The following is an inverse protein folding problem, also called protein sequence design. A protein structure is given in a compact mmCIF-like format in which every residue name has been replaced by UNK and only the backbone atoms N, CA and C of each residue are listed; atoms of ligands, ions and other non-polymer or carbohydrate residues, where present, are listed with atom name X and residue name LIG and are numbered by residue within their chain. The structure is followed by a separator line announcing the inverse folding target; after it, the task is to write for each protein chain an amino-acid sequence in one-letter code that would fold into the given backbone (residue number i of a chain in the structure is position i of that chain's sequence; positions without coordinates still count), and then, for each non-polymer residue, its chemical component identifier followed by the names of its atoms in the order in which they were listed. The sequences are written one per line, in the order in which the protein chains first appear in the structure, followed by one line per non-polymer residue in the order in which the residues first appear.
data_IF_319440294461
#
_entry.id   IF_319440294461
#
_cell.length_a   1.000
_cell.length_b   1.000
_cell.length_c   1.000
_cell.angle_alpha   90.00
_cell.angle_beta   90.00
_cell.angle_gamma   90.00
#
_symmetry.space_group_name_H-M   'P 1'
#
loop_
_entity.id
_entity.type
_entity.pdbx_description
1 polymer ?
#
# COMPACT_ATOMS: atom_id res chain seq x y z
N UNK A 1 -11.97 16.08 34.69
CA UNK A 1 -11.54 17.04 34.75
C UNK A 1 -11.61 18.07 35.99
N UNK A 2 -13.43 17.97 36.25
CA UNK A 2 -13.85 18.99 37.60
C UNK A 2 -13.24 17.86 38.65
N UNK A 3 -13.27 16.38 39.25
CA UNK A 3 -12.90 15.75 40.20
C UNK A 3 -11.31 16.04 40.37
N UNK A 4 -10.20 16.40 38.87
CA UNK A 4 -8.91 16.81 39.30
C UNK A 4 -8.72 17.78 39.91
N UNK A 5 -9.25 19.05 39.87
CA UNK A 5 -9.59 20.35 40.17
C UNK A 5 -10.19 20.72 41.17
N UNK A 6 -11.31 19.71 41.71
CA UNK A 6 -11.93 19.96 43.11
C UNK A 6 -10.61 19.11 44.34
N UNK A 7 -10.07 17.95 43.95
CA UNK A 7 -8.45 17.15 44.63
C UNK A 7 -7.80 18.18 44.98
N UNK A 8 -7.20 19.15 43.66
CA UNK A 8 -6.44 19.89 43.98
C UNK A 8 -6.37 21.36 44.13
N UNK A 9 -7.82 22.22 44.46
CA UNK A 9 -7.88 23.05 45.16
C UNK A 9 -8.07 23.76 44.38
N UNK A 10 -8.00 23.61 42.75
CA UNK A 10 -7.66 24.66 41.25
C UNK A 10 -8.75 24.69 40.78
N UNK A 11 -9.48 26.22 41.75
CA UNK A 11 -11.45 26.53 41.61
C UNK A 11 -11.18 27.28 40.67
N UNK A 12 -10.25 28.37 40.46
CA UNK A 12 -10.27 29.34 39.24
C UNK A 12 -9.76 28.53 37.68
N UNK A 13 -9.12 27.58 38.05
CA UNK A 13 -8.59 26.94 36.77
C UNK A 13 -10.02 25.97 36.21
N UNK A 14 -10.57 25.27 36.97
CA UNK A 14 -12.00 25.18 36.89
C UNK A 14 -12.69 26.04 36.30
N UNK A 15 -12.86 27.12 36.57
CA UNK A 15 -13.85 27.89 36.15
C UNK A 15 -13.39 28.57 34.90
N UNK A 16 -11.82 29.15 34.33
CA UNK A 16 -11.97 28.85 33.16
C UNK A 16 -12.13 27.61 32.01
N UNK A 17 -11.75 26.57 32.52
CA UNK A 17 -12.13 25.24 31.77
C UNK A 17 -13.79 25.56 31.79
N UNK A 18 -14.67 25.57 32.67
CA UNK A 18 -15.43 25.55 32.39
C UNK A 18 -16.15 26.71 30.91
N UNK A 19 -15.83 28.17 31.62
CA UNK A 19 -16.12 28.95 30.64
C UNK A 19 -15.91 28.67 29.10
N UNK A 20 -14.66 28.27 29.02
CA UNK A 20 -13.85 28.51 27.70
C UNK A 20 -14.31 27.17 27.10
N UNK A 21 -14.14 25.67 27.67
CA UNK A 21 -13.74 24.59 27.25
C UNK A 21 -15.05 23.67 27.29
N UNK A 22 -15.90 23.47 28.72
CA UNK A 22 -16.82 22.74 29.15
C UNK A 22 -18.38 22.87 29.59
N UNK A 23 -18.28 24.31 28.73
CA UNK A 23 -19.97 24.99 28.96
C UNK A 23 -20.83 24.27 27.70
N UNK A 24 -21.97 23.98 27.93
CA UNK A 24 -23.00 23.63 27.15
C UNK A 24 -22.91 24.18 25.79
N UNK A 25 -22.78 25.61 25.77
CA UNK A 25 -22.26 26.06 24.48
C UNK A 25 -21.38 26.14 23.66
N UNK A 26 -20.15 26.22 24.77
CA UNK A 26 -18.63 25.58 23.57
C UNK A 26 -18.85 23.85 23.67
N UNK A 27 -19.56 23.17 24.08
CA UNK A 27 -19.75 22.06 23.61
C UNK A 27 -19.94 21.67 22.12
N UNK A 28 -20.92 22.40 21.82
CA UNK A 28 -20.71 22.52 20.32
C UNK A 28 -19.59 22.59 19.23
N UNK A 29 -18.36 23.62 20.12
CA UNK A 29 -17.58 23.51 19.12
C UNK A 29 -16.28 22.21 19.50
N UNK A 30 -16.49 21.92 20.90
CA UNK A 30 -15.32 20.56 20.73
C UNK A 30 -16.26 19.14 20.99
N UNK A 31 -17.11 18.96 21.20
CA UNK A 31 -17.81 17.82 20.65
C UNK A 31 -17.54 17.62 19.41
N UNK A 32 -16.86 16.29 18.50
CA UNK A 32 -17.01 16.28 17.91
C UNK A 32 -17.93 15.84 16.91
N UNK A 33 -17.88 16.59 15.92
CA UNK A 33 -19.27 16.06 14.64
C UNK A 33 -20.55 17.15 15.74
N UNK A 34 -21.01 18.67 15.06
CA UNK A 34 -22.07 19.01 14.93
C UNK A 34 -22.53 19.23 13.39
N UNK A 35 -21.12 18.66 12.64
CA UNK A 35 -21.19 17.83 10.89
C UNK A 35 -22.35 16.59 11.01
N UNK A 36 -22.93 16.90 10.21
CA UNK A 36 -23.58 15.51 9.74
C UNK A 36 -22.94 14.63 9.03
N UNK A 37 -21.45 15.56 8.79
CA UNK A 37 -20.88 14.37 7.82
C UNK A 37 -19.80 13.21 8.63
N UNK A 38 -19.61 12.02 8.60
CA UNK A 38 -18.73 11.26 9.11
C UNK A 38 -17.69 11.00 8.63
N UNK A 39 -16.70 11.35 9.83
CA UNK A 39 -14.98 11.33 9.20
C UNK A 39 -14.18 10.26 8.33
N UNK A 40 -13.94 10.50 7.10
CA UNK A 40 -13.22 9.17 6.37
C UNK A 40 -12.06 9.18 6.96
N UNK A 41 -11.63 10.07 7.50
CA UNK A 41 -10.02 9.15 8.18
C UNK A 41 -9.73 9.96 9.64
N UNK A 42 -8.55 8.95 10.28
CA UNK A 42 -8.77 9.67 11.40
C UNK A 42 -7.58 10.90 11.06
N UNK A 43 -7.89 12.25 11.37
CA UNK A 43 -7.19 13.18 11.19
C UNK A 43 -5.88 13.33 12.09
N UNK A 44 -5.80 12.71 12.98
CA UNK A 44 -4.63 12.12 13.77
C UNK A 44 -3.33 11.77 12.80
N UNK A 45 -3.77 10.63 12.26
CA UNK A 45 -3.24 9.66 11.47
C UNK A 45 -2.43 10.23 10.14
N UNK A 46 -3.26 11.26 9.67
CA UNK A 46 -3.04 12.00 8.33
C UNK A 46 -2.12 13.07 8.44
N UNK A 47 -2.49 13.62 9.53
CA UNK A 47 -1.45 15.14 10.36
C UNK A 47 0.17 14.22 10.27
N UNK A 48 0.00 13.02 11.56
CA UNK A 48 1.70 12.73 11.25
C UNK A 48 1.77 11.85 10.13
N UNK A 49 1.08 11.45 9.55
CA UNK A 49 1.88 10.84 7.96
C UNK A 49 2.71 12.14 7.10
N UNK A 50 1.64 13.65 7.11
CA UNK A 50 1.75 14.79 6.39
C UNK A 50 3.70 15.07 6.86
N UNK A 51 3.74 15.47 8.30
CA UNK A 51 4.67 15.86 9.00
C UNK A 51 5.81 14.82 8.97
N UNK A 52 5.45 13.45 8.80
CA UNK A 52 6.37 12.58 8.67
C UNK A 52 7.04 13.13 7.10
N UNK A 53 6.10 12.82 6.45
CA UNK A 53 6.80 13.49 4.60
C UNK A 53 7.48 14.83 4.81
N UNK A 54 6.91 15.84 5.57
CA UNK A 54 7.45 16.97 5.29
C UNK A 54 9.09 16.90 5.84
N UNK A 55 8.84 16.37 6.94
CA UNK A 55 10.36 16.02 8.05
C UNK A 55 11.60 15.28 7.23
N UNK A 56 11.24 14.09 6.48
CA UNK A 56 11.67 13.31 5.70
C UNK A 56 12.00 13.23 4.07
N UNK A 57 10.80 14.06 3.53
CA UNK A 57 11.31 14.15 2.44
C UNK A 57 11.82 15.57 2.00
N UNK A 58 11.48 16.77 2.58
CA UNK A 58 11.68 18.30 2.53
C UNK A 58 12.51 18.80 3.19
N UNK A 59 12.81 17.93 4.73
CA UNK A 59 13.52 19.37 6.16
C UNK A 59 14.57 18.11 6.13
N UNK A 60 15.21 17.15 5.63
CA UNK A 60 15.94 16.21 5.93
C UNK A 60 17.50 16.95 5.96
N UNK A 61 17.51 18.23 5.71
CA UNK A 61 19.01 18.89 5.64
C UNK A 61 18.71 20.20 6.54
N UNK A 62 17.21 20.53 7.16
CA UNK A 62 16.85 21.46 8.16
C UNK A 62 16.48 20.72 9.29
N UNK A 63 17.16 20.96 10.32
CA UNK A 63 17.29 20.54 11.75
C UNK A 63 16.44 22.10 12.33
N UNK A 64 16.45 22.76 12.12
CA UNK A 64 15.27 24.43 12.46
C UNK A 64 15.21 24.98 11.61
N UNK A 65 14.29 24.77 10.66
CA UNK A 65 14.36 25.65 9.40
C UNK A 65 13.64 27.10 9.95
N UNK A 66 13.92 28.29 9.16
CA UNK A 66 13.18 29.81 9.50
C UNK A 66 11.88 29.58 8.99
N UNK A 67 10.77 30.51 9.53
CA UNK A 67 9.56 30.26 9.23
C UNK A 67 9.20 31.01 7.66
N UNK A 68 10.42 31.50 7.04
CA UNK A 68 10.14 31.89 5.66
C UNK A 68 10.75 30.97 4.80
N UNK A 69 11.67 30.37 4.97
CA UNK A 69 12.16 29.19 4.72
C UNK A 69 10.93 28.05 4.30
N UNK A 70 10.75 27.96 5.58
CA UNK A 70 9.80 26.62 5.67
C UNK A 70 8.45 26.89 4.85
N UNK A 71 7.95 27.71 4.99
CA UNK A 71 6.71 28.68 4.34
C UNK A 71 7.60 28.35 2.44
N UNK A 72 8.59 28.84 2.38
CA UNK A 72 9.49 28.44 0.48
C UNK A 72 9.37 27.19 0.65
N UNK A 73 9.65 26.41 1.19
CA UNK A 73 9.45 24.76 1.12
C UNK A 73 8.03 24.41 0.87
N UNK A 74 7.57 24.88 1.47
CA UNK A 74 5.34 24.47 1.86
C UNK A 74 5.13 24.67 0.06
N UNK A 75 5.40 26.15 -0.25
CA UNK A 75 4.86 26.69 -1.39
C UNK A 75 5.56 26.10 -2.83
N UNK A 76 6.95 26.10 -2.42
CA UNK A 76 7.58 25.79 -3.90
C UNK A 76 7.63 24.39 -3.85
N UNK A 77 8.46 23.09 -2.77
CA UNK A 77 8.16 21.89 -3.15
C UNK A 77 7.29 21.00 -2.77
N UNK A 78 6.68 21.08 -1.76
CA UNK A 78 5.85 20.18 -1.39
C UNK A 78 4.61 20.39 -2.17
N UNK A 79 3.87 21.36 -1.97
CA UNK A 79 2.51 21.36 -3.11
C UNK A 79 2.55 21.19 -4.00
N UNK A 80 3.38 21.41 -5.27
CA UNK A 80 3.31 21.17 -6.12
C UNK A 80 3.80 20.05 -6.29
N UNK A 81 4.69 18.98 -5.74
CA UNK A 81 4.60 17.42 -5.54
C UNK A 81 3.46 16.47 -5.47
N UNK A 82 2.63 17.27 -4.33
CA UNK A 82 1.58 17.00 -3.53
C UNK A 82 0.37 17.25 -5.20
N UNK A 83 0.36 18.24 -5.94
CA UNK A 83 -0.22 18.49 -6.76
C UNK A 83 -0.22 17.45 -8.20
N UNK A 84 1.28 17.21 -8.13
CA UNK A 84 1.96 16.23 -9.24
C UNK A 84 1.13 14.73 -9.20
N UNK A 85 1.53 14.48 -7.68
CA UNK A 85 0.75 13.22 -7.33
C UNK A 85 -0.86 13.12 -7.73
N UNK A 86 -1.31 13.98 -6.72
CA UNK A 86 -2.73 14.38 -7.19
C UNK A 86 -3.19 13.98 -8.65
N UNK A 87 -2.57 14.53 -9.58
CA UNK A 87 -2.62 14.35 -11.22
C UNK A 87 -3.18 12.74 -11.44
N UNK A 88 -2.31 11.75 -10.62
CA UNK A 88 -2.76 10.89 -10.89
C UNK A 88 -3.74 9.94 -10.94
N UNK A 89 -4.38 10.47 -9.57
CA UNK A 89 -5.73 10.27 -9.43
C UNK A 89 -6.93 10.75 -10.52
N UNK A 90 -6.47 11.64 -11.61
CA UNK A 90 -7.40 12.19 -12.06
C UNK A 90 -7.38 11.13 -13.58
N UNK A 91 -9.14 10.95 -13.87
CA UNK A 91 -9.63 10.13 -15.26
C UNK A 91 -8.44 10.00 -16.29
N UNK A 92 -7.98 11.56 -16.54
CA UNK A 92 -6.88 12.28 -17.70
C UNK A 92 -5.78 11.26 -17.78
N UNK A 93 -5.49 11.22 -16.30
CA UNK A 93 -3.80 10.73 -16.54
C UNK A 93 -3.82 9.46 -17.20
N UNK A 94 -4.60 8.50 -17.61
CA UNK A 94 -4.23 7.36 -18.06
C UNK A 94 -5.42 7.31 -19.09
N UNK A 95 -5.26 8.24 -20.20
CA UNK A 95 -6.41 7.85 -21.30
C UNK A 95 -5.61 6.73 -22.22
N UNK A 96 -6.45 5.78 -22.61
CA UNK A 96 -6.40 4.52 -22.60
C UNK A 96 -6.21 3.09 -21.94
N UNK A 97 -6.41 3.14 -21.00
CA UNK A 97 -5.92 2.48 -19.90
C UNK A 97 -6.92 2.16 -18.79
N UNK A 98 -7.86 0.87 -18.33
CA UNK A 98 -8.42 0.69 -16.97
C UNK A 98 -8.58 1.77 -16.20
N UNK A 99 -9.38 1.90 -15.60
CA UNK A 99 -9.30 2.48 -14.11
C UNK A 99 -8.73 1.45 -12.98
N UNK A 100 -7.85 2.23 -12.69
CA UNK A 100 -7.17 1.40 -11.60
C UNK A 100 -8.06 1.23 -10.22
N UNK A 101 -8.17 0.53 -9.42
CA UNK A 101 -8.71 0.50 -7.94
C UNK A 101 -8.34 1.40 -6.72
N UNK A 102 -8.80 2.48 -6.41
CA UNK A 102 -8.23 3.17 -5.38
C UNK A 102 -7.68 1.95 -3.80
N UNK A 103 -6.74 2.24 -3.51
CA UNK A 103 -6.35 1.87 -2.28
C UNK A 103 -7.74 1.43 -1.17
N UNK A 104 -8.98 2.50 -1.16
CA UNK A 104 -10.12 2.04 -0.23
C UNK A 104 -11.05 0.74 -1.27
N UNK A 105 -11.03 1.40 -2.32
CA UNK A 105 -11.97 0.15 -3.22
C UNK A 105 -11.33 -1.77 -2.91
N UNK A 106 -9.99 -1.73 -2.91
CA UNK A 106 -8.93 -2.81 -2.97
C UNK A 106 -9.08 -3.55 -1.58
N UNK A 107 -9.53 -2.59 -0.57
CA UNK A 107 -9.31 -3.15 0.54
C UNK A 107 -11.27 -3.86 0.97
N UNK A 108 -11.81 -2.42 0.22
CA UNK A 108 -13.44 -3.19 0.30
C UNK A 108 -14.02 -4.51 -0.37
N UNK A 109 -12.92 -4.39 -1.09
CA UNK A 109 -13.46 -6.01 -2.10
C UNK A 109 -12.68 -7.10 -1.42
N UNK A 110 -11.60 -6.87 -0.77
CA UNK A 110 -11.05 -7.80 0.06
C UNK A 110 -12.18 -8.60 1.15
N UNK A 111 -12.76 -7.43 1.88
CA UNK A 111 -13.17 -7.02 3.21
C UNK A 111 -14.53 -7.75 2.63
N UNK A 112 -15.07 -7.55 1.63
CA UNK A 112 -16.47 -8.19 1.13
C UNK A 112 -16.51 -9.52 0.59
N UNK A 113 -15.03 -10.32 -0.06
CA UNK A 113 -14.98 -11.33 -0.26
C UNK A 113 -14.86 -12.45 1.05
N UNK A 114 -14.08 -11.39 2.23
CA UNK A 114 -13.95 -12.21 2.97
C UNK A 114 -15.16 -12.55 4.06
N UNK A 115 -16.47 -11.46 3.90
CA UNK A 115 -17.59 -12.02 4.73
C UNK A 115 -18.39 -12.75 3.74
N UNK A 116 -18.81 -12.30 2.56
CA UNK A 116 -19.40 -13.41 1.17
C UNK A 116 -18.96 -15.09 1.92
N UNK A 117 -17.61 -15.42 1.97
CA UNK A 117 -16.95 -16.81 1.95
C UNK A 117 -17.59 -16.92 3.40
N UNK A 118 -17.85 -16.56 4.90
CA UNK A 118 -17.70 -16.87 5.89
C UNK A 118 -19.56 -17.25 5.62
N UNK A 119 -20.35 -18.29 6.40
CA UNK A 119 -21.47 -18.88 6.61
C UNK A 119 -22.49 -18.10 7.83
N UNK A 120 -22.95 -17.92 7.57
CA UNK A 120 -24.04 -17.35 8.49
C UNK A 120 -24.37 -18.35 9.61
N UNK A 121 -23.70 -18.11 11.16
CA UNK A 121 -24.31 -18.72 12.13
C UNK A 121 -25.70 -18.60 12.19
N UNK A 122 -26.36 -19.41 12.22
CA UNK A 122 -28.17 -19.34 12.00
C UNK A 122 -28.11 -19.68 13.45
N UNK A 123 -28.08 -18.16 14.42
CA UNK A 123 -28.35 -18.25 15.60
C UNK A 123 -30.07 -17.72 15.68
N UNK A 124 -30.46 -18.92 15.92
CA UNK A 124 -32.16 -18.99 15.83
C UNK A 124 -32.90 -17.86 16.71
N UNK A 125 -32.09 -17.63 17.19
CA UNK A 125 -32.42 -16.55 18.50
C UNK A 125 -31.96 -14.74 18.09
N UNK A 126 -31.35 -14.53 17.48
CA UNK A 126 -30.74 -13.09 16.75
C UNK A 126 -31.17 -13.02 15.60
N UNK A 127 -32.42 -12.42 15.08
CA UNK A 127 -32.74 -11.98 14.09
C UNK A 127 -32.21 -10.61 14.14
N UNK A 128 -31.34 -10.22 12.88
CA UNK A 128 -30.69 -9.12 12.80
C UNK A 128 -31.64 -8.15 11.80
N UNK A 129 -31.98 -7.22 11.91
CA UNK A 129 -32.67 -6.08 11.40
C UNK A 129 -31.72 -5.71 10.37
N UNK A 130 -32.07 -5.69 8.68
CA UNK A 130 -30.74 -5.00 8.03
C UNK A 130 -31.48 -4.18 6.90
N UNK A 131 -31.08 -2.56 6.66
CA UNK A 131 -31.88 -2.07 5.47
C UNK A 131 -30.44 -1.82 4.95
N UNK A 132 -31.08 -1.98 3.45
CA UNK A 132 -29.79 -1.69 2.37
C UNK A 132 -29.73 -0.31 1.92
N UNK A 133 -31.26 -0.08 1.50
CA UNK A 133 -31.96 1.39 1.29
C UNK A 133 -30.93 2.31 2.54
N UNK A 134 -30.84 2.15 3.91
CA UNK A 134 -29.95 2.97 4.41
C UNK A 134 -28.34 2.46 4.91
N UNK A 135 -28.46 1.35 4.29
CA UNK A 135 -26.83 0.91 4.71
C UNK A 135 -26.64 0.31 6.25
N UNK A 136 -27.55 0.32 7.21
CA UNK A 136 -27.50 0.02 8.46
C UNK A 136 -28.32 -1.78 8.33
N UNK A 137 -27.15 -2.15 9.72
CA UNK A 137 -27.23 -3.42 9.85
C UNK A 137 -27.04 -3.33 12.18
N UNK A 138 -28.65 -4.05 12.34
CA UNK A 138 -28.56 -3.57 13.98
C UNK A 138 -27.10 -4.62 14.28
N UNK A 139 -26.48 -5.17 13.93
CA UNK A 139 -25.18 -6.39 14.26
C UNK A 139 -23.86 -5.57 14.82
N UNK A 140 -22.91 -6.32 15.88
CA UNK A 140 -22.33 -5.55 15.99
C UNK A 140 -21.00 -5.05 15.80
N UNK A 141 -20.72 -5.71 14.36
CA UNK A 141 -19.66 -5.98 13.22
C UNK A 141 -19.61 -5.14 12.16
N UNK A 142 -20.68 -4.82 12.01
CA UNK A 142 -20.77 -3.24 11.30
C UNK A 142 -20.06 -2.02 11.89
N UNK A 143 -20.61 -1.46 12.91
CA UNK A 143 -19.33 -0.54 13.57
C UNK A 143 -17.93 -0.77 13.49
N UNK A 144 -17.56 -1.70 13.99
CA UNK A 144 -16.26 -2.31 14.16
C UNK A 144 -15.51 -2.06 13.19
N UNK A 145 -16.22 -2.76 11.84
CA UNK A 145 -15.79 -2.83 10.56
C UNK A 145 -14.76 -1.28 9.58
N UNK A 146 -13.43 -1.60 9.19
CA UNK A 146 -13.11 -0.33 8.87
C UNK A 146 -14.18 0.74 7.33
N UNK A 147 -14.45 -0.41 6.72
CA UNK A 147 -15.47 -0.63 5.81
C UNK A 147 -17.07 -0.43 6.17
N UNK A 148 -17.48 -0.25 7.23
CA UNK A 148 -18.57 -1.02 7.57
C UNK A 148 -19.83 -1.62 7.31
N UNK A 149 -18.90 -2.74 6.49
CA UNK A 149 -19.51 -4.13 6.18
C UNK A 149 -19.41 -5.25 7.10
N UNK A 150 -20.76 -5.99 7.60
CA UNK A 150 -21.30 -6.90 7.95
C UNK A 150 -21.55 -8.38 6.95
N UNK A 151 -21.23 -9.21 7.54
CA UNK A 151 -22.45 -10.92 6.81
C UNK A 151 -23.79 -10.48 6.20
N UNK A 152 -24.35 -9.90 7.07
CA UNK A 152 -26.15 -9.52 7.16
C UNK A 152 -25.68 -8.79 5.70
N UNK A 153 -25.20 -7.40 5.84
CA UNK A 153 -25.40 -6.47 4.28
C UNK A 153 -24.63 -7.06 3.13
N UNK A 154 -24.16 -7.82 3.26
CA UNK A 154 -23.28 -8.62 2.39
C UNK A 154 -24.05 -9.48 1.80
N UNK A 155 -24.59 -10.58 2.53
CA UNK A 155 -26.00 -11.56 2.54
C UNK A 155 -27.15 -10.95 1.48
N UNK A 156 -27.33 -9.72 2.42
CA UNK A 156 -28.79 -9.09 1.79
C UNK A 156 -28.36 -8.66 0.17
N UNK A 157 -27.74 -8.34 -0.20
CA UNK A 157 -26.90 -7.87 -1.77
C UNK A 157 -26.89 -9.13 -2.27
N UNK A 158 -27.38 -8.84 -3.75
CA UNK A 158 -26.81 -9.68 -4.79
C UNK A 158 -25.56 -9.64 -4.67
N UNK A 159 -24.54 -10.80 -5.70
CA UNK A 159 -23.27 -10.88 -5.61
C UNK A 159 -22.96 -9.26 -7.18
N UNK A 160 -22.25 -8.70 -6.90
CA UNK A 160 -22.08 -7.17 -7.65
C UNK A 160 -20.94 -7.85 -8.79
N UNK A 161 -21.14 -7.13 -9.98
CA UNK A 161 -20.35 -7.24 -11.01
C UNK A 161 -19.03 -6.55 -10.95
N UNK A 162 -18.35 -7.14 -11.70
CA UNK A 162 -16.65 -6.29 -11.51
C UNK A 162 -16.71 -5.26 -11.86
N UNK A 163 -17.46 -4.70 -12.74
CA UNK A 163 -17.37 -2.66 -12.72
C UNK A 163 -17.94 -2.00 -11.58
N UNK A 164 -18.84 -2.69 -10.60
CA UNK A 164 -19.16 -2.14 -9.12
C UNK A 164 -17.56 -2.17 -8.52
N UNK A 165 -16.42 -2.51 -8.30
CA UNK A 165 -15.54 -2.51 -7.56
C UNK A 165 -14.76 -0.77 -7.86
N UNK A 166 -15.01 -0.89 -8.96
CA UNK A 166 -14.15 0.81 -9.59
C UNK A 166 -15.48 1.82 -9.35
N UNK A 167 -16.24 1.40 -9.16
CA UNK A 167 -17.26 2.86 -8.77
C UNK A 167 -17.56 2.84 -7.62
N UNK A 168 -17.62 2.09 -6.64
CA UNK A 168 -18.25 2.17 -5.56
C UNK A 168 -17.34 3.08 -4.77
N UNK A 169 -18.20 4.28 -4.12
CA UNK A 169 -17.79 5.46 -3.25
C UNK A 169 -18.19 4.95 -2.08
N UNK A 170 -17.46 5.45 -0.93
CA UNK A 170 -17.90 5.84 0.29
C UNK A 170 -18.52 7.21 0.62
N UNK A 171 -19.78 7.47 0.92
CA UNK A 171 -20.14 8.82 1.32
C UNK A 171 -19.92 9.31 2.77
N UNK A 172 -19.49 10.54 3.21
CA UNK A 172 -20.31 10.59 4.35
C UNK A 172 -21.08 11.07 4.99
N UNK A 173 -22.63 11.23 4.55
CA UNK A 173 -23.45 11.05 4.81
C UNK A 173 -24.48 9.43 4.50
N UNK A 174 -25.59 9.29 5.38
CA UNK A 174 -26.26 8.36 5.59
C UNK A 174 -27.34 8.28 4.09
N UNK A 175 -27.29 6.97 3.16
CA UNK A 175 -26.64 5.85 3.25
C UNK A 175 -24.90 5.97 2.90
N UNK A 176 -24.10 5.59 4.03
CA UNK A 176 -22.69 5.10 3.94
C UNK A 176 -22.70 4.60 2.11
N UNK A 177 -23.15 3.77 1.40
CA UNK A 177 -22.73 3.29 -0.08
C UNK A 177 -24.30 3.26 -0.26
N UNK A 178 -24.06 3.87 -1.64
CA UNK A 178 -25.15 3.85 -2.35
C UNK A 178 -24.42 3.66 -4.16
N UNK A 179 -25.48 2.51 -4.80
CA UNK A 179 -25.34 2.60 -5.98
C UNK A 179 -26.10 1.25 -6.50
N UNK A 180 -26.38 1.43 -8.03
CA UNK A 180 -27.10 0.72 -8.69
C UNK A 180 -27.47 -0.43 -8.55
N UNK A 181 -25.99 -1.45 -8.31
CA UNK A 181 -25.82 -2.88 -7.91
C UNK A 181 -26.16 -2.94 -6.26
N UNK A 182 -26.14 -2.39 -5.16
CA UNK A 182 -26.36 -2.85 -4.37
C UNK A 182 -28.33 -2.54 -4.07
N UNK A 183 -28.80 -3.80 -4.64
CA UNK A 183 -29.92 -3.86 -4.05
C UNK A 183 -30.45 -4.66 -3.36
N UNK A 184 -31.44 -4.59 -3.02
CA UNK A 184 -31.85 -6.48 -1.60
C UNK A 184 -31.76 -7.50 -2.71
N UNK A 185 -31.99 -8.87 -2.62
CA UNK A 185 -31.88 -9.91 -3.86
C UNK A 185 -32.99 -10.20 -3.65
N UNK A 186 -33.38 -10.42 -4.90
CA UNK A 186 -34.70 -10.35 -5.90
C UNK A 186 -35.53 -9.00 -6.16
N UNK A 187 -34.96 -7.63 -6.06
CA UNK A 187 -35.56 -6.41 -6.52
C UNK A 187 -34.59 -6.11 -8.14
N UNK A 188 -35.23 -5.75 -8.58
CA UNK A 188 -34.52 -5.13 -10.00
C UNK A 188 -33.73 -3.74 -10.06
N UNK A 189 -32.50 -4.03 -10.15
CA UNK A 189 -31.76 -2.89 -10.50
C UNK A 189 -32.45 -1.25 -10.50
N UNK A 190 -32.46 -0.56 -9.65
CA UNK A 190 -33.11 0.58 -9.29
C UNK A 190 -32.55 1.81 -10.64
N UNK A 191 -33.00 2.76 -11.36
CA UNK A 191 -32.53 3.81 -11.95
C UNK A 191 -31.47 4.70 -10.76
N UNK A 192 -29.79 5.17 -11.79
CA UNK A 192 -29.06 5.25 -11.24
C UNK A 192 -29.07 6.49 -10.40
N UNK A 193 -29.09 6.97 -9.39
CA UNK A 193 -29.28 8.20 -8.80
C UNK A 193 -28.10 8.75 -8.66
N UNK A 194 -27.43 9.72 -9.46
CA UNK A 194 -25.83 10.51 -9.67
C UNK A 194 -25.25 10.30 -8.04
N UNK A 195 -23.95 9.48 -8.15
CA UNK A 195 -22.87 10.31 -7.29
C UNK A 195 -22.69 11.36 -6.52
N UNK A 196 -23.09 12.60 -7.18
CA UNK A 196 -22.86 13.74 -7.03
C UNK A 196 -24.18 14.02 -5.76
N UNK A 197 -25.76 13.74 -5.53
CA UNK A 197 -26.35 13.80 -4.76
C UNK A 197 -26.48 13.81 -3.67
N UNK A 198 -25.75 15.13 -2.96
CA UNK A 198 -25.46 14.83 -1.27
C UNK A 198 -23.85 14.55 -0.70
N UNK A 199 -23.18 14.07 -1.59
CA UNK A 199 -22.35 13.84 -1.60
C UNK A 199 -20.95 15.26 -1.78
N UNK A 200 -20.71 15.82 -0.71
CA UNK A 200 -19.51 16.84 -0.61
C UNK A 200 -18.49 15.97 -0.99
N UNK A 201 -17.61 15.85 -2.01
CA UNK A 201 -16.70 14.86 -2.64
C UNK A 201 -15.44 15.86 -2.35
N UNK A 202 -15.19 15.90 -1.15
CA UNK A 202 -13.72 16.44 -0.77
C UNK A 202 -12.73 15.48 -1.65
N UNK A 203 -12.49 15.83 -2.69
CA UNK A 203 -11.54 15.23 -3.59
C UNK A 203 -11.44 13.69 -3.57
N UNK A 204 -12.57 13.00 -4.02
CA UNK A 204 -12.91 11.83 -4.84
C UNK A 204 -13.94 11.68 -6.11
N UNK A 205 -14.30 12.85 -6.53
CA UNK A 205 -14.41 13.49 -8.03
C UNK A 205 -13.03 13.39 -8.55
N UNK A 206 -12.87 12.65 -9.56
CA UNK A 206 -11.64 12.58 -10.26
C UNK A 206 -11.48 13.51 -11.16
N UNK A 207 -12.13 14.60 -11.20
CA UNK A 207 -11.97 16.13 -11.81
C UNK A 207 -11.38 16.97 -9.93
N UNK A 208 -10.38 17.17 -10.35
CA UNK A 208 -9.60 17.80 -10.01
C UNK A 208 -10.09 19.53 -10.00
N UNK A 209 -10.23 20.17 -9.50
CA UNK A 209 -10.75 21.66 -10.00
C UNK A 209 -9.95 22.41 -11.36
N UNK A 210 -10.73 22.60 -12.09
CA UNK A 210 -10.45 22.93 -13.14
C UNK A 210 -8.79 23.81 -13.14
N UNK A 211 -7.85 23.89 -13.92
CA UNK A 211 -6.62 24.33 -13.80
C UNK A 211 -7.13 25.61 -14.03
N UNK A 212 -8.02 26.10 -14.73
CA UNK A 212 -8.27 27.41 -15.56
C UNK A 212 -8.69 28.08 -13.88
N UNK A 213 -9.47 27.55 -13.12
CA UNK A 213 -9.65 28.56 -11.65
C UNK A 213 -8.28 29.01 -11.15
N UNK A 214 -7.59 27.83 -11.34
CA UNK A 214 -6.23 28.69 -10.89
C UNK A 214 -5.40 29.27 -11.82
N UNK A 215 -5.36 29.65 -13.37
CA UNK A 215 -4.94 30.76 -13.71
C UNK A 215 -5.94 31.88 -13.76
N UNK A 216 -6.78 31.80 -13.32
CA UNK A 216 -7.73 33.24 -13.29
C UNK A 216 -6.77 33.87 -12.28
N UNK A 217 -5.53 34.54 -12.59
CA UNK A 217 -5.36 36.01 -11.88
C UNK A 217 -5.19 36.29 -10.53
N UNK A 218 -5.45 35.12 -9.67
CA UNK A 218 -5.10 34.90 -8.05
C UNK A 218 -4.11 34.24 -7.76
N UNK A 219 -3.12 33.70 -8.88
CA UNK A 219 -1.81 32.60 -8.49
C UNK A 219 -1.31 33.44 -7.18
N UNK A 220 -0.53 32.94 -6.53
CA UNK A 220 0.07 33.33 -4.99
C UNK A 220 1.36 34.06 -5.85
N UNK A 221 1.59 34.20 -6.79
CA UNK A 221 2.46 35.14 -8.18
C UNK A 221 2.43 36.42 -7.76
N UNK A 222 1.17 36.91 -7.91
CA UNK A 222 0.59 37.85 -8.00
C UNK A 222 0.44 38.53 -6.63
N UNK A 223 1.00 38.18 -5.44
CA UNK A 223 1.26 38.82 -4.01
C UNK A 223 2.54 39.24 -3.92
N UNK A 224 3.79 39.14 -5.11
CA UNK A 224 4.72 39.37 -5.04
C UNK A 224 5.37 40.29 -6.05
N UNK A 225 5.78 41.42 -6.32
CA UNK A 225 6.20 42.54 -7.45
C UNK A 225 5.48 43.37 -7.77
N UNK A 226 4.63 44.44 -7.11
CA UNK A 226 4.21 45.11 -7.49
C UNK A 226 5.23 46.43 -7.08
N UNK A 227 5.92 47.40 -7.57
CA UNK A 227 7.32 48.10 -7.29
C UNK A 227 8.48 47.80 -7.20
N UNK A 228 8.93 47.47 -8.24
CA UNK A 228 10.12 48.10 -8.96
C UNK A 228 11.18 47.49 -10.07
N UNK A 229 11.02 48.69 -10.68
CA UNK A 229 11.71 48.66 -12.28
C UNK A 229 12.88 48.78 -12.15
N UNK A 230 14.06 47.87 -12.83
CA UNK A 230 15.10 48.05 -13.92
C UNK A 230 15.58 46.60 -13.68
N UNK A 231 16.41 46.64 -14.70
CA UNK A 231 16.81 45.52 -15.74
C UNK A 231 16.31 44.20 -16.35
N UNK A 232 15.77 44.17 -17.47
CA UNK A 232 17.19 44.37 -18.95
C UNK A 232 16.83 43.30 -19.56
N UNK A 233 16.18 43.41 -20.44
CA UNK A 233 15.75 43.19 -22.10
C UNK A 233 16.83 41.36 -22.03
N UNK A 234 16.66 40.38 -22.88
CA UNK A 234 16.40 40.34 -24.23
C UNK A 234 15.58 38.85 -24.61
N UNK A 235 15.01 39.15 -25.89
CA UNK A 235 14.40 38.19 -26.32
C UNK A 235 15.17 37.95 -27.51
N UNK A 236 15.21 36.91 -28.09
CA UNK A 236 15.35 35.97 -29.58
C UNK A 236 14.45 35.40 -30.44
N UNK A 237 14.25 35.68 -30.94
CA UNK A 237 13.12 34.08 -31.73
C UNK A 237 14.21 34.38 -33.19
N UNK A 238 13.18 33.09 -33.85
CA UNK A 238 13.14 32.88 -35.59
C UNK A 238 14.67 32.28 -35.91
N UNK A 239 14.82 31.56 -36.85
CA UNK A 239 13.26 30.73 -37.75
C UNK A 239 14.49 29.52 -39.02
N UNK A 240 13.71 28.29 -39.18
CA UNK A 240 13.43 27.98 -40.43
C UNK A 240 14.35 27.93 -41.36
N UNK A 241 14.84 27.30 -42.06
CA UNK A 241 14.30 25.86 -43.10
C UNK A 241 15.62 25.39 -44.19
N UNK A 242 15.28 24.20 -43.92
CA UNK A 242 15.05 22.99 -45.08
C UNK A 242 16.29 22.63 -46.20
N UNK A 243 15.79 21.44 -46.42
CA UNK A 243 16.26 21.07 -47.76
C UNK A 243 17.57 19.90 -47.86
N UNK A 244 17.45 18.63 -48.82
CA UNK A 244 18.25 18.15 -49.40
C UNK A 244 19.07 16.76 -48.95
N UNK A 245 18.05 15.29 -48.99
CA UNK A 245 18.02 14.85 -49.79
C UNK A 245 19.15 14.36 -50.43
N UNK A 246 19.27 12.49 -50.22
CA UNK A 246 19.93 11.52 -51.24
C UNK A 246 20.10 10.23 -50.53
N UNK A 247 19.65 9.23 -50.95
CA UNK A 247 19.59 7.21 -51.45
C UNK A 247 20.83 7.08 -50.31
N UNK A 248 20.35 5.53 -49.93
CA UNK A 248 20.96 4.47 -50.62
C UNK A 248 20.24 3.58 -49.88
N UNK A 249 20.15 2.30 -50.43
CA UNK A 249 19.70 1.11 -50.21
C UNK A 249 20.68 0.26 -49.29
N UNK A 250 19.72 -0.52 -48.24
CA UNK A 250 20.19 -2.02 -48.07
C UNK A 250 19.27 -2.78 -47.09
N UNK A 251 18.87 -4.00 -47.95
CA UNK A 251 18.20 -4.76 -47.13
C UNK A 251 19.11 -6.18 -47.25
N UNK A 252 18.59 -6.42 -45.88
CA UNK A 252 19.18 -7.71 -45.78
C UNK A 252 17.99 -8.42 -44.54
N UNK A 253 17.22 -9.64 -45.46
CA UNK A 253 17.25 -10.74 -45.05
C UNK A 253 16.45 -11.23 -43.55
N UNK A 254 15.43 -12.04 -43.26
CA UNK A 254 14.33 -12.78 -42.65
C UNK A 254 15.15 -14.28 -42.87
N UNK A 255 15.68 -14.50 -42.61
CA UNK A 255 16.15 -16.16 -42.41
C UNK A 255 15.05 -17.05 -41.78
N UNK A 256 14.21 -17.39 -42.56
CA UNK A 256 13.12 -18.67 -42.07
C UNK A 256 13.93 -19.91 -42.31
N UNK A 257 13.70 -20.59 -40.77
CA UNK A 257 14.81 -21.72 -40.98
C UNK A 257 13.74 -22.66 -41.61
N UNK A 258 14.51 -23.69 -42.35
CA UNK A 258 13.71 -24.64 -42.88
C UNK A 258 13.69 -25.85 -41.99
N UNK A 259 12.96 -26.95 -41.80
CA UNK A 259 13.33 -28.34 -41.14
C UNK A 259 13.72 -29.36 -41.93
N UNK A 260 15.24 -29.84 -41.78
CA UNK A 260 15.58 -30.90 -42.57
C UNK A 260 15.09 -32.12 -41.19
N UNK A 261 14.71 -33.54 -42.27
CA UNK A 261 14.28 -34.28 -41.66
C UNK A 261 15.68 -35.14 -41.17
N UNK A 262 15.22 -36.37 -40.32
CA UNK A 262 15.38 -37.50 -39.63
C UNK A 262 16.61 -38.35 -40.35
N UNK A 263 17.53 -38.06 -39.53
CA UNK A 263 18.67 -39.31 -39.57
C UNK A 263 19.68 -39.44 -38.11
N UNK A 264 19.09 -40.52 -37.33
CA UNK A 264 19.83 -41.29 -36.60
C UNK A 264 21.12 -40.35 -35.85
N UNK A 265 20.28 -40.54 -34.73
CA UNK A 265 21.15 -39.38 -32.89
C UNK A 265 20.78 -40.51 -32.04
N UNK A 266 21.31 -41.23 -31.53
CA UNK A 266 20.83 -41.85 -30.37
C UNK A 266 22.34 -41.37 -29.27
N UNK A 267 23.62 -40.73 -30.26
CA UNK A 267 23.91 -39.72 -28.74
C UNK A 267 23.43 -39.08 -28.26
N UNK A 268 22.81 -38.17 -28.66
CA UNK A 268 22.48 -36.90 -28.38
C UNK A 268 21.27 -37.01 -27.19
N UNK A 269 20.94 -38.10 -26.81
CA UNK A 269 19.81 -38.94 -26.07
C UNK A 269 20.49 -39.27 -24.86
N UNK A 270 21.87 -39.87 -25.11
CA UNK A 270 22.50 -40.10 -23.52
C UNK A 270 23.06 -39.08 -23.08
N UNK A 271 23.39 -38.00 -23.42
CA UNK A 271 24.17 -36.77 -23.13
C UNK A 271 22.92 -35.71 -22.36
N UNK A 272 22.06 -35.87 -23.13
CA UNK A 272 20.47 -35.32 -22.24
C UNK A 272 20.27 -36.07 -20.68
N UNK A 273 20.80 -37.48 -20.91
CA UNK A 273 20.19 -38.14 -19.70
C UNK A 273 21.01 -38.23 -18.42
N UNK A 274 22.51 -38.40 -19.14
CA UNK A 274 23.21 -37.85 -18.19
C UNK A 274 23.48 -36.71 -17.85
N UNK A 275 23.10 -35.68 -18.24
CA UNK A 275 22.88 -33.85 -18.00
C UNK A 275 21.67 -34.41 -16.32
N UNK A 276 20.47 -34.64 -16.82
CA UNK A 276 19.57 -35.06 -15.74
C UNK A 276 20.10 -35.52 -14.65
N UNK A 277 20.97 -36.81 -14.73
CA UNK A 277 21.51 -37.68 -13.55
C UNK A 277 22.49 -36.89 -12.88
N UNK A 278 22.89 -35.49 -13.30
CA UNK A 278 23.79 -34.85 -12.43
C UNK A 278 23.20 -33.93 -12.01
N UNK A 279 22.17 -33.33 -12.97
CA UNK A 279 21.38 -32.34 -11.48
C UNK A 279 20.36 -33.29 -10.51
N UNK A 280 19.70 -34.39 -10.82
CA UNK A 280 19.16 -34.93 -9.49
C UNK A 280 20.42 -35.69 -8.40
N UNK A 281 21.42 -35.57 -8.95
CA UNK A 281 22.17 -36.23 -7.67
C UNK A 281 23.05 -34.99 -7.03
N UNK A 282 22.96 -33.78 -7.44
CA UNK A 282 22.94 -32.01 -6.95
C UNK A 282 22.01 -31.83 -6.46
N UNK A 283 20.67 -32.20 -6.79
CA UNK A 283 19.99 -32.24 -6.10
C UNK A 283 19.35 -32.65 -4.63
N UNK A 284 19.83 -34.16 -4.93
CA UNK A 284 19.49 -34.80 -3.59
C UNK A 284 20.49 -34.31 -2.69
N UNK A 285 22.13 -33.89 -3.03
CA UNK A 285 22.70 -33.40 -1.96
C UNK A 285 22.39 -31.94 -1.99
N UNK A 286 21.98 -31.88 -1.95
CA UNK A 286 20.77 -29.99 -1.37
C UNK A 286 19.99 -30.27 -0.58
N UNK A 287 18.99 -31.53 -0.72
CA UNK A 287 17.95 -31.97 -0.23
C UNK A 287 19.04 -32.35 1.43
N UNK A 288 19.89 -32.86 1.54
CA UNK A 288 20.14 -34.31 2.76
C UNK A 288 20.86 -33.04 3.13
N UNK A 289 21.34 -32.15 2.69
CA UNK A 289 22.29 -30.40 3.36
C UNK A 289 21.26 -29.82 4.28
N UNK A 290 19.93 -29.41 3.05
CA UNK A 290 18.81 -28.72 4.25
C UNK A 290 18.10 -29.57 5.14
N UNK A 291 18.07 -30.89 5.35
CA UNK A 291 17.65 -31.34 6.26
C UNK A 291 18.71 -31.88 7.46
N UNK A 292 19.90 -31.84 6.78
CA UNK A 292 20.71 -31.74 8.23
C UNK A 292 20.93 -29.93 9.08
N UNK A 293 20.23 -29.16 8.03
CA UNK A 293 20.22 -27.85 9.22
C UNK A 293 18.97 -27.60 9.89
N UNK A 294 18.22 -28.29 8.84
CA UNK A 294 16.60 -27.99 9.47
C UNK A 294 17.05 -28.93 11.26
N UNK A 295 17.50 -29.95 11.01
CA UNK A 295 17.49 -30.96 12.57
C UNK A 295 18.73 -30.65 13.72
N UNK A 296 18.98 -29.53 13.26
CA UNK A 296 20.35 -28.72 13.99
C UNK A 296 19.22 -27.65 14.49
N UNK A 297 18.23 -26.95 13.55
CA UNK A 297 18.09 -25.83 14.49
C UNK A 297 16.57 -26.38 15.08
N UNK A 298 16.26 -27.69 14.86
CA UNK A 298 14.87 -27.96 16.08
C UNK A 298 15.19 -27.74 17.33
N UNK A 299 16.63 -27.83 18.05
CA UNK A 299 17.03 -27.67 19.35
C UNK A 299 16.57 -26.33 19.96
N UNK A 300 17.31 -25.58 18.72
CA UNK A 300 17.05 -24.26 19.29
C UNK A 300 15.69 -23.66 19.71
N UNK A 301 14.41 -24.14 18.94
CA UNK A 301 13.45 -23.31 19.22
C UNK A 301 12.91 -22.40 19.37
N UNK A 302 13.91 -21.65 17.87
CA UNK A 302 13.20 -20.12 17.83
C UNK A 302 11.79 -19.77 16.61
N UNK A 303 10.88 -19.71 17.16
CA UNK A 303 9.90 -19.59 17.20
C UNK A 303 9.98 -18.79 15.44
N UNK A 304 10.69 -17.52 15.16
CA UNK A 304 10.45 -16.54 14.27
C UNK A 304 10.86 -17.48 12.77
N UNK A 305 12.27 -18.55 13.17
CA UNK A 305 12.42 -19.51 12.16
C UNK A 305 11.82 -20.65 11.75
N UNK A 306 11.32 -21.03 12.60
CA UNK A 306 10.48 -21.88 12.38
C UNK A 306 9.11 -21.88 11.62
N UNK A 307 8.87 -20.89 12.29
CA UNK A 307 7.37 -20.24 11.55
C UNK A 307 7.60 -19.75 10.14
N UNK A 308 9.04 -19.17 9.66
CA UNK A 308 9.42 -18.86 8.14
C UNK A 308 9.87 -20.18 7.86
N UNK A 309 9.99 -21.05 8.30
CA UNK A 309 10.51 -22.22 7.19
C UNK A 309 8.98 -23.10 6.56
N UNK A 310 8.46 -23.41 8.04
CA UNK A 310 7.21 -24.07 8.40
C UNK A 310 5.80 -23.24 7.08
N UNK A 311 6.12 -21.86 6.39
CA UNK A 311 4.89 -21.14 6.02
C UNK A 311 5.22 -21.50 4.49
N UNK A 312 6.66 -21.91 4.10
CA UNK A 312 7.10 -21.56 2.90
C UNK A 312 7.40 -23.21 2.13
N UNK A 313 7.06 -22.90 0.96
CA UNK A 313 7.66 -24.64 -0.30
C UNK A 313 8.82 -24.00 -0.46
N UNK A 314 9.76 -25.16 0.57
CA UNK A 314 11.53 -25.12 0.36
C UNK A 314 11.63 -25.47 -0.93
N UNK A 315 10.59 -26.72 -1.40
CA UNK A 315 11.46 -28.26 -2.26
C UNK A 315 11.63 -27.50 -3.42
N UNK A 316 11.09 -26.28 -3.80
CA UNK A 316 11.64 -25.63 -5.60
C UNK A 316 13.04 -24.90 -5.15
N UNK A 317 13.00 -23.95 -3.93
CA UNK A 317 13.81 -23.55 -3.48
C UNK A 317 15.55 -23.72 -2.75
N UNK A 318 15.37 -24.83 -2.44
CA UNK A 318 16.02 -25.95 -1.72
C UNK A 318 17.82 -25.60 -2.03
N UNK A 319 17.98 -25.84 -2.86
CA UNK A 319 19.35 -24.92 -3.18
C UNK A 319 20.13 -23.59 -2.75
N UNK A 320 19.14 -22.84 -3.29
CA UNK A 320 19.16 -21.54 -2.68
C UNK A 320 19.00 -20.88 -1.51
N UNK A 321 18.27 -21.56 -0.87
CA UNK A 321 18.08 -21.70 1.03
C UNK A 321 19.76 -22.28 1.54
N UNK A 322 20.01 -23.20 0.86
CA UNK A 322 21.24 -24.02 1.58
C UNK A 322 22.71 -22.79 1.34
N UNK A 323 22.33 -22.04 0.06
CA UNK A 323 23.60 -21.43 -0.30
C UNK A 323 23.56 -20.30 0.24
N UNK A 324 22.76 -19.23 0.51
CA UNK A 324 22.18 -18.46 1.56
C UNK A 324 22.54 -18.64 3.15
N UNK A 325 22.31 -19.68 3.97
CA UNK A 325 22.95 -20.32 4.90
C UNK A 325 23.98 -20.44 5.02
N UNK A 326 25.03 -20.80 3.83
CA UNK A 326 26.31 -20.95 4.00
C UNK A 326 26.88 -19.84 3.80
N UNK A 327 26.51 -18.81 3.33
CA UNK A 327 26.77 -17.56 2.71
C UNK A 327 26.75 -16.70 3.91
N UNK A 328 25.58 -17.02 5.02
CA UNK A 328 25.45 -16.64 6.42
C UNK A 328 26.48 -16.81 7.45
N UNK A 329 26.88 -18.46 7.50
CA UNK A 329 27.96 -18.76 8.23
C UNK A 329 29.17 -18.36 7.91
N UNK A 330 29.93 -18.24 6.65
CA UNK A 330 30.91 -17.62 6.20
C UNK A 330 31.22 -16.16 6.13
N UNK A 331 30.30 -15.21 6.79
CA UNK A 331 29.65 -14.05 6.81
C UNK A 331 29.81 -13.55 8.40
N UNK A 332 29.70 -14.28 9.24
CA UNK A 332 29.37 -14.58 10.51
C UNK A 332 29.79 -13.43 11.77
N UNK A 333 31.10 -12.51 11.02
CA UNK A 333 31.58 -11.67 11.26
C UNK A 333 31.46 -10.47 10.70
N UNK A 334 30.72 -10.25 9.87
CA UNK A 334 29.88 -8.88 9.16
C UNK A 334 29.02 -9.01 8.84
N UNK A 335 27.92 -8.23 9.44
CA UNK A 335 26.98 -7.99 10.17
C UNK A 335 26.10 -7.30 8.91
N UNK A 336 25.69 -8.22 8.26
CA UNK A 336 24.21 -7.68 6.98
C UNK A 336 23.45 -7.18 7.52
N UNK A 337 22.88 -5.75 7.33
CA UNK A 337 21.77 -5.35 7.52
C UNK A 337 20.84 -5.86 7.91
N UNK A 338 19.81 -5.66 8.68
CA UNK A 338 19.15 -6.38 9.28
C UNK A 338 17.49 -6.49 8.54
N UNK A 339 17.27 -5.48 7.56
CA UNK A 339 16.47 -5.45 6.78
C UNK A 339 16.70 -4.92 5.26
N UNK A 340 15.72 -5.59 4.25
CA UNK A 340 16.58 -5.55 2.80
C UNK A 340 15.83 -4.29 2.24
N UNK A 341 17.17 -4.18 1.40
CA UNK A 341 16.76 -2.94 0.60
C UNK A 341 15.26 -3.05 -0.15
N UNK A 342 14.62 -1.64 -0.14
CA UNK A 342 13.32 -2.01 -0.94
C UNK A 342 13.77 -2.73 -2.45
N UNK A 343 12.87 -3.40 -3.28
CA UNK A 343 12.99 -3.75 -4.32
C UNK A 343 14.62 -4.77 -4.90
N UNK A 344 15.01 -4.78 -3.39
CA UNK A 344 16.24 -6.29 -3.51
C UNK A 344 15.41 -7.73 -3.39
N UNK A 345 15.36 -8.50 -4.29
CA UNK A 345 14.55 -9.89 -4.07
C UNK A 345 15.03 -10.74 -3.39
N UNK A 346 16.70 -10.59 -3.92
CA UNK A 346 17.67 -11.90 -3.30
C UNK A 346 17.94 -11.03 -2.20
N UNK A 347 17.91 -9.92 -1.05
CA UNK A 347 18.63 -9.92 -0.48
C UNK A 347 17.24 -10.19 0.82
N UNK A 348 15.96 -9.64 0.23
CA UNK A 348 14.67 -10.25 1.09
C UNK A 348 14.27 -11.77 1.03
N UNK A 349 14.94 -12.62 -0.19
CA UNK A 349 15.26 -13.78 -0.28
C UNK A 349 16.25 -14.20 0.85
N UNK A 350 17.43 -13.80 1.14
CA UNK A 350 18.47 -14.13 2.34
C UNK A 350 17.74 -13.74 3.94
N UNK A 351 17.21 -12.86 4.07
CA UNK A 351 16.67 -12.33 4.94
C UNK A 351 15.95 -13.46 5.38
N UNK A 352 14.99 -13.44 4.39
CA UNK A 352 14.16 -14.57 5.26
C UNK A 352 14.71 -16.04 5.56
N UNK A 353 15.24 -16.44 4.77
CA UNK A 353 16.16 -17.82 4.82
C UNK A 353 17.39 -17.62 6.43
N UNK A 354 17.70 -16.53 6.97
CA UNK A 354 18.60 -16.49 8.05
C UNK A 354 17.85 -15.85 9.39
N UNK A 355 16.79 -14.98 8.85
CA UNK A 355 16.56 -14.36 10.14
C UNK A 355 15.87 -15.54 11.68
N UNK A 356 16.42 -15.36 12.43
CA UNK A 356 16.99 -16.47 13.80
C UNK A 356 17.21 -17.40 13.15
N UNK A 357 18.02 -17.58 12.43
CA UNK A 357 18.86 -18.87 12.54
C UNK A 357 20.39 -18.97 13.50
N UNK A 358 20.00 -19.57 14.37
CA UNK A 358 21.60 -19.81 15.27
C UNK A 358 22.22 -20.83 14.42
N UNK A 359 23.77 -20.09 14.31
CA UNK A 359 24.84 -20.88 13.66
C UNK A 359 25.65 -21.70 14.70
N UNK A 360 25.48 -22.55 14.16
CA UNK A 360 25.69 -24.52 14.76
C UNK A 360 27.53 -24.41 14.43
N UNK A 361 27.76 -24.43 16.11
CA UNK A 361 29.05 -24.60 16.25
C UNK A 361 28.90 -25.82 16.83
N UNK A 362 29.78 -27.21 16.11
CA UNK A 362 29.71 -28.05 16.36
C UNK A 362 30.47 -28.46 17.96
N UNK A 363 30.15 -29.03 19.25
CA UNK A 363 30.68 -29.50 20.44
C UNK A 363 31.85 -29.58 20.07
N UNK A 364 32.96 -28.84 20.44
CA UNK A 364 34.46 -29.61 20.45
C UNK A 364 34.59 -30.31 20.93
N UNK A 365 34.97 -31.59 19.96
CA UNK A 365 35.14 -33.77 20.90
C UNK A 365 36.16 -32.76 22.09
N UNK A 366 35.96 -32.99 23.05
CA UNK A 366 37.28 -32.84 24.49
C UNK A 366 37.37 -34.04 24.58
N UNK A 367 38.24 -33.72 23.97
CA UNK A 367 39.54 -35.45 24.65
C UNK A 367 38.94 -35.57 25.45
N UNK A 368 38.66 -36.85 26.45
CA UNK A 368 38.60 -37.02 27.80
C UNK A 368 39.85 -37.48 27.88
N UNK A 369 40.90 -36.65 28.28
CA UNK A 369 42.10 -36.80 28.60
C UNK A 369 42.21 -38.19 30.16
N UNK A 370 41.76 -39.11 30.03
CA UNK A 370 41.62 -40.43 31.00
C UNK A 370 43.14 -40.42 31.52
N UNK A 371 43.46 -39.77 32.66
CA UNK A 371 44.40 -39.95 33.63
C UNK A 371 43.86 -41.20 34.18
N UNK A 372 45.08 -42.13 34.20
CA UNK A 372 45.37 -43.53 35.28
C UNK A 372 46.32 -43.27 36.04
#
# INVERSE_FOLDING_TARGET
MYMFCVQRGLREAWGYFWTSWYSPKMWKLWARSTSPYLSRLRTTMNVENFWRQLKHGFLHNHLRPRLDQLIWILVTQVTPAYHARMQILNDGHRIGRSKAPTQFQKQFKTMWKKLEGRTLAVDADRKYITSVERWTCTCKSQPLNSCHLCKHLVDAVGHPSPEFWTQVVRRRTQPLYRHPALVPRGQEKSKYIEPSDGSITDGDDHALVDPGVLAGGGGWRDLNFSSSSLLGKRTRSSRQESHGDSSSDDAEEVQRQFFPAFDTHDSDVEEEVDGYRDHLLRRAAELEQAAAILRAQVPHRNKLWMSSIARRDIGADVGQMVADIRRFESTAHVRDTTWAKKGDKDDRRRKENTMGYQIYVPPVAVEEDVEV
#
